data_IF_751582190215
#
_entry.id   IF_751582190215
#
_cell.length_a   1.000
_cell.length_b   1.000
_cell.length_c   1.000
_cell.angle_alpha   90.00
_cell.angle_beta   90.00
_cell.angle_gamma   90.00
#
_symmetry.space_group_name_H-M   'P 1'
#
loop_
_entity.id
_entity.type
_entity.pdbx_description
1 polymer ?
#
# COMPACT_ATOMS: atom_id res chain seq x y z
N UNK A 1 -0.98 -15.40 8.47
CA UNK A 1 -0.69 -13.86 8.18
C UNK A 1 -2.03 -13.03 7.84
N UNK A 2 -2.04 -11.70 8.39
CA UNK A 2 -2.94 -11.12 7.96
C UNK A 2 -2.73 -10.15 6.58
N UNK A 3 -4.06 -10.12 6.12
CA UNK A 3 -4.01 -8.82 4.95
C UNK A 3 -4.33 -7.34 5.41
N UNK A 4 -3.38 -6.53 5.37
CA UNK A 4 -3.35 -5.34 5.97
C UNK A 4 -3.92 -4.18 4.61
N UNK A 5 -4.27 -4.91 3.49
CA UNK A 5 -4.91 -3.88 2.66
C UNK A 5 -5.80 -4.77 1.20
N UNK A 6 -6.73 -4.04 1.02
CA UNK A 6 -7.50 -4.42 0.21
C UNK A 6 -8.40 -3.54 -0.37
N UNK A 7 -9.13 -3.44 -1.29
CA UNK A 7 -9.79 -2.65 -2.28
C UNK A 7 -11.16 -2.59 -1.93
N UNK A 8 -12.27 -1.84 -1.74
CA UNK A 8 -13.67 -2.02 -1.23
C UNK A 8 -14.39 -1.75 -3.42
N UNK A 9 -14.79 -2.94 -3.26
CA UNK A 9 -15.83 -2.55 -4.57
C UNK A 9 -17.30 -3.13 -4.19
N UNK A 10 -18.31 -1.53 -4.13
CA UNK A 10 -19.85 -1.82 -4.03
C UNK A 10 -20.10 -3.08 -4.72
N UNK A 11 -20.17 -3.55 -5.58
CA UNK A 11 -21.14 -4.60 -6.43
C UNK A 11 -20.60 -5.96 -5.39
N UNK A 12 -19.59 -5.94 -4.47
CA UNK A 12 -19.50 -7.15 -3.39
C UNK A 12 -19.63 -6.78 -2.16
N UNK A 13 -20.70 -5.96 -1.79
CA UNK A 13 -20.48 -5.44 -0.70
C UNK A 13 -20.66 -6.26 0.44
N UNK A 14 -21.73 -7.14 0.38
CA UNK A 14 -22.54 -7.92 0.92
C UNK A 14 -21.69 -9.50 1.54
N UNK A 15 -20.42 -9.42 0.21
CA UNK A 15 -19.40 -10.58 0.58
C UNK A 15 -18.42 -9.75 1.68
N UNK A 16 -18.10 -8.35 1.23
CA UNK A 16 -17.31 -7.50 2.53
C UNK A 16 -17.75 -8.14 3.59
N UNK A 17 -19.25 -7.24 4.01
CA UNK A 17 -19.57 -7.44 4.99
C UNK A 17 -19.39 -8.85 5.92
N UNK A 18 -19.62 -10.16 5.42
CA UNK A 18 -19.33 -11.34 5.64
C UNK A 18 -17.96 -11.48 5.83
N UNK A 19 -16.68 -10.88 4.83
CA UNK A 19 -15.21 -11.18 5.77
C UNK A 19 -14.51 -10.44 6.44
N UNK A 20 -15.17 -9.17 7.01
CA UNK A 20 -15.03 -8.04 7.51
C UNK A 20 -15.42 -8.95 9.34
N UNK A 21 -16.38 -9.03 8.98
CA UNK A 21 -16.89 -9.87 10.35
C UNK A 21 -16.72 -10.94 10.97
N UNK A 22 -16.14 -12.10 9.94
CA UNK A 22 -16.22 -12.98 10.33
C UNK A 22 -14.45 -13.60 9.85
N UNK A 23 -13.66 -12.87 9.42
CA UNK A 23 -12.55 -13.14 8.74
C UNK A 23 -11.34 -12.09 9.29
N UNK A 24 -11.60 -10.67 8.68
CA UNK A 24 -10.53 -10.12 8.90
C UNK A 24 -11.07 -9.08 10.13
N UNK A 25 -10.09 -9.24 10.73
CA UNK A 25 -10.51 -8.32 12.55
C UNK A 25 -9.61 -7.19 12.44
N UNK A 26 -7.95 -6.69 11.54
CA UNK A 26 -7.18 -5.81 12.02
C UNK A 26 -6.72 -5.71 10.15
N UNK A 27 -7.84 -5.34 9.09
CA UNK A 27 -7.48 -5.46 8.07
C UNK A 27 -7.71 -3.80 7.72
N UNK A 28 -7.06 -2.88 6.66
CA UNK A 28 -7.40 -1.75 5.97
C UNK A 28 -8.07 -1.88 5.08
N UNK A 29 -9.56 -1.22 5.18
CA UNK A 29 -10.07 -2.00 3.69
C UNK A 29 -10.07 -0.31 3.08
N UNK A 30 -9.62 -0.17 1.51
CA UNK A 30 -9.21 0.91 0.80
C UNK A 30 -9.65 1.16 -0.37
N UNK A 31 -9.34 2.72 -0.54
CA UNK A 31 -10.22 3.15 -2.35
C UNK A 31 -9.08 4.08 -2.68
N UNK A 32 -9.17 4.06 -3.99
CA UNK A 32 -8.55 5.07 -4.68
C UNK A 32 -9.04 6.52 -4.05
N UNK A 33 -7.92 7.54 -4.15
CA UNK A 33 -8.94 9.03 -3.81
C UNK A 33 -10.01 9.44 -4.70
N UNK A 34 -9.68 8.77 -6.06
CA UNK A 34 -10.91 9.66 -6.97
C UNK A 34 -12.49 9.02 -7.19
N UNK A 35 -12.11 7.89 -6.08
CA UNK A 35 -13.59 7.11 -5.84
C UNK A 35 -14.02 7.85 -4.95
N UNK A 36 -13.64 8.45 -4.06
CA UNK A 36 -14.37 9.61 -2.89
C UNK A 36 -15.46 10.59 -3.87
N UNK A 37 -15.03 10.94 -4.68
CA UNK A 37 -15.89 11.30 -5.20
C UNK A 37 -17.57 10.70 -6.01
N UNK A 38 -17.60 9.66 -5.98
CA UNK A 38 -18.44 8.75 -6.76
C UNK A 38 -19.64 8.62 -5.79
N UNK A 39 -20.94 9.39 -6.01
CA UNK A 39 -22.17 9.15 -5.54
C UNK A 39 -22.16 8.12 -4.56
N UNK A 40 -22.45 7.59 -3.31
CA UNK A 40 -23.07 6.12 -2.32
C UNK A 40 -21.64 5.38 -2.66
N UNK A 41 -21.02 5.45 -2.65
CA UNK A 41 -19.75 4.72 -3.25
C UNK A 41 -19.06 4.76 -1.62
N UNK A 42 -18.89 5.78 -1.63
CA UNK A 42 -18.59 6.09 0.33
C UNK A 42 -19.42 5.81 0.75
N UNK A 43 -20.77 6.03 0.77
CA UNK A 43 -22.09 5.50 1.65
C UNK A 43 -21.39 3.98 2.23
N UNK A 44 -21.12 3.25 1.24
CA UNK A 44 -21.01 1.11 1.21
C UNK A 44 -20.13 1.51 2.50
N UNK A 45 -18.91 2.09 1.62
CA UNK A 45 -17.38 1.78 2.67
C UNK A 45 -17.61 2.29 4.35
N UNK A 46 -18.19 3.26 4.22
CA UNK A 46 -18.30 4.18 5.37
C UNK A 46 -19.68 3.29 6.87
N UNK A 47 -20.18 2.27 5.77
CA UNK A 47 -20.48 1.00 7.04
C UNK A 47 -20.07 -0.03 7.58
N UNK A 48 -18.83 0.31 7.31
CA UNK A 48 -17.70 -0.35 8.04
C UNK A 48 -16.57 0.11 8.90
N UNK A 49 -17.34 1.50 8.91
CA UNK A 49 -16.63 2.33 10.07
C UNK A 49 -16.62 1.73 11.30
N UNK A 50 -15.31 1.81 11.92
CA UNK A 50 -15.24 1.22 13.92
C UNK A 50 -15.33 -0.71 13.75
N UNK A 51 -15.98 -1.40 12.27
CA UNK A 51 -15.86 -2.37 12.35
C UNK A 51 -14.22 -3.03 11.57
N UNK A 52 -13.61 -1.96 10.86
CA UNK A 52 -12.13 -2.79 10.49
C UNK A 52 -11.73 -0.75 10.04
N UNK A 53 -10.72 -0.72 10.01
CA UNK A 53 -9.90 0.37 9.33
C UNK A 53 -9.85 0.84 7.95
N UNK A 54 -10.54 2.26 7.33
CA UNK A 54 -10.91 2.63 6.01
C UNK A 54 -9.57 3.52 6.15
N UNK A 55 -9.51 2.82 4.72
CA UNK A 55 -8.22 4.05 4.21
C UNK A 55 -8.15 4.41 2.83
N UNK A 56 -7.43 5.18 2.65
CA UNK A 56 -7.52 5.94 0.81
C UNK A 56 -5.84 6.10 0.53
N UNK A 57 -6.03 5.30 -0.27
CA UNK A 57 -5.10 5.32 -1.52
C UNK A 57 -4.34 6.67 -2.15
N UNK A 58 -3.47 7.16 -1.62
CA UNK A 58 -2.77 7.99 -2.97
C UNK A 58 -1.57 7.57 -3.79
N UNK A 59 -1.46 7.70 -5.19
CA UNK A 59 -0.69 7.02 -5.73
C UNK A 59 0.54 8.12 -6.38
N UNK A 60 1.31 8.07 -6.01
CA UNK A 60 2.45 8.83 -6.43
C UNK A 60 2.70 9.38 -7.70
N UNK A 61 2.11 8.98 -8.79
CA UNK A 61 1.81 9.78 -10.36
C UNK A 61 1.36 11.56 -9.70
N UNK A 62 0.98 11.53 -8.57
CA UNK A 62 0.40 12.94 -8.13
C UNK A 62 1.59 13.98 -8.33
N UNK A 63 1.48 15.18 -8.13
CA UNK A 63 2.54 16.45 -8.00
C UNK A 63 2.37 16.30 -6.25
N UNK A 64 3.54 16.80 -5.99
CA UNK A 64 3.79 16.81 -4.60
C UNK A 64 2.78 17.91 -3.78
N UNK A 65 2.41 18.97 -4.17
CA UNK A 65 1.66 19.96 -3.67
C UNK A 65 0.04 19.54 -3.42
N UNK A 66 -0.30 18.91 -4.22
CA UNK A 66 -1.40 18.55 -4.54
C UNK A 66 -1.63 16.76 -3.41
N UNK A 67 -0.32 16.29 -3.43
CA UNK A 67 -1.01 15.02 -2.28
C UNK A 67 -0.49 15.87 -1.23
N UNK A 68 0.10 16.74 -0.63
CA UNK A 68 0.32 17.64 0.69
C UNK A 68 -0.77 17.53 0.92
N UNK A 69 -1.99 18.36 0.05
CA UNK A 69 -3.05 19.15 0.63
C UNK A 69 -3.99 18.24 0.52
N UNK A 70 -3.95 16.96 -0.24
CA UNK A 70 -4.93 15.88 -0.35
C UNK A 70 -4.68 15.01 1.35
N UNK A 71 -3.73 15.21 1.68
CA UNK A 71 -3.13 14.16 3.04
C UNK A 71 -3.80 14.96 4.14
N UNK A 72 -3.76 16.34 4.04
CA UNK A 72 -4.65 17.22 5.09
C UNK A 72 -6.50 17.11 5.05
N UNK A 73 -6.76 17.21 4.01
CA UNK A 73 -7.51 16.91 4.02
C UNK A 73 -8.62 15.54 4.28
N UNK A 74 -7.33 14.25 3.86
CA UNK A 74 -7.71 12.88 4.58
C UNK A 74 -7.44 12.84 6.56
N UNK A 75 -6.59 13.21 6.91
CA UNK A 75 -6.23 13.86 8.09
C UNK A 75 -7.86 13.81 9.09
N UNK A 76 -8.03 15.39 8.68
CA UNK A 76 -8.92 15.65 9.23
C UNK A 76 -10.36 15.62 8.96
N UNK A 77 -10.65 13.97 8.45
CA UNK A 77 -11.86 13.12 7.97
C UNK A 77 -11.23 12.03 8.63
N UNK A 78 -10.37 12.11 9.24
CA UNK A 78 -10.14 11.04 9.98
C UNK A 78 -9.71 9.55 8.98
N UNK A 79 -9.37 9.35 8.02
CA UNK A 79 -9.27 8.25 7.01
C UNK A 79 -7.44 7.40 7.50
N UNK A 80 -7.70 6.64 7.20
CA UNK A 80 -6.04 5.83 7.15
C UNK A 80 -5.56 6.59 5.95
N UNK A 81 -4.21 6.80 5.49
CA UNK A 81 -3.77 7.00 4.18
C UNK A 81 -2.82 6.29 4.04
N UNK A 82 -2.68 5.62 3.05
CA UNK A 82 -1.81 4.96 2.32
C UNK A 82 -1.06 5.67 1.07
N UNK A 83 0.10 5.65 0.93
CA UNK A 83 1.23 6.56 -0.08
C UNK A 83 1.48 5.20 -0.73
N UNK A 84 0.90 5.10 -2.13
CA UNK A 84 1.59 4.06 -2.65
C UNK A 84 2.66 4.62 -4.37
N UNK A 85 3.40 3.88 -4.46
CA UNK A 85 4.62 4.41 -5.66
C UNK A 85 4.01 3.30 -7.09
N UNK A 86 3.51 3.90 -7.66
CA UNK A 86 3.09 3.08 -8.93
C UNK A 86 3.75 2.91 -10.09
N UNK A 87 4.93 3.69 -10.67
CA UNK A 87 5.31 3.60 -11.76
C UNK A 87 6.86 4.57 -11.12
N UNK A 88 7.94 3.60 -11.68
CA UNK A 88 9.09 4.06 -12.30
C UNK A 88 9.89 4.21 -13.56
N UNK A 89 11.23 4.83 -13.80
CA UNK A 89 11.60 4.39 -15.29
C UNK A 89 13.11 3.51 -15.08
N UNK A 90 13.89 3.54 -14.12
CA UNK A 90 15.15 3.41 -13.56
C UNK A 90 14.74 3.81 -12.18
N UNK A 91 16.12 2.94 -11.68
CA UNK A 91 16.57 3.33 -10.16
C UNK A 91 16.96 4.85 -9.82
N UNK A 92 17.44 5.75 -10.70
CA UNK A 92 17.61 7.15 -10.37
C UNK A 92 16.29 7.79 -10.55
N UNK A 93 15.53 7.45 -11.31
CA UNK A 93 14.17 8.19 -11.49
C UNK A 93 13.51 7.26 -10.22
N UNK A 94 13.42 6.63 -9.64
CA UNK A 94 12.81 5.58 -8.53
C UNK A 94 13.60 6.40 -7.44
N UNK A 95 14.63 6.75 -7.22
CA UNK A 95 14.96 7.77 -6.01
C UNK A 95 14.48 9.05 -6.11
N UNK A 96 14.03 9.68 -7.10
CA UNK A 96 13.79 10.59 -7.47
C UNK A 96 12.31 11.10 -7.09
N UNK A 97 11.70 9.93 -7.32
CA UNK A 97 10.15 10.06 -6.78
C UNK A 97 10.29 9.39 -5.19
N UNK A 98 10.95 8.94 -4.63
CA UNK A 98 11.09 8.50 -3.39
C UNK A 98 11.90 9.64 -2.28
N UNK A 99 12.34 10.48 -3.08
CA UNK A 99 13.32 11.84 -2.21
C UNK A 99 11.96 12.73 -2.49
N UNK A 100 10.86 12.81 -3.16
CA UNK A 100 9.91 13.68 -3.73
C UNK A 100 9.05 13.30 -2.59
N UNK A 101 8.70 12.45 -2.05
CA UNK A 101 7.65 12.47 -1.27
C UNK A 101 8.15 11.70 0.39
N UNK A 102 9.47 12.11 0.49
CA UNK A 102 10.12 11.48 1.98
C UNK A 102 9.39 12.66 2.94
N UNK A 103 9.23 13.42 2.83
CA UNK A 103 8.63 14.58 3.58
C UNK A 103 7.47 13.92 4.01
N UNK A 104 6.32 13.57 3.01
CA UNK A 104 4.67 13.24 3.28
C UNK A 104 4.75 11.75 4.01
N UNK A 105 6.06 11.46 3.49
CA UNK A 105 5.52 9.67 4.19
C UNK A 105 5.82 9.23 5.96
N UNK A 106 5.91 10.76 6.50
CA UNK A 106 6.10 10.99 7.89
C UNK A 106 4.58 11.10 8.25
N UNK A 107 3.37 11.37 7.45
CA UNK A 107 2.15 11.63 7.91
C UNK A 107 0.90 11.21 6.95
N UNK A 108 1.60 10.18 6.54
CA UNK A 108 0.58 8.54 5.99
C UNK A 108 1.06 7.34 7.17
N UNK A 109 -0.13 6.54 7.09
CA UNK A 109 -0.18 5.36 8.06
C UNK A 109 1.41 4.59 7.59
N UNK A 110 1.10 4.13 5.93
CA UNK A 110 2.26 3.10 5.36
C UNK A 110 2.70 3.68 4.20
N UNK A 111 3.80 2.95 3.82
CA UNK A 111 4.18 3.28 2.49
C UNK A 111 3.41 1.89 1.86
N UNK A 112 2.29 2.13 0.98
CA UNK A 112 1.73 0.95 -0.13
C UNK A 112 2.90 0.96 -1.19
N UNK A 113 2.28 -0.59 -1.44
CA UNK A 113 3.36 -1.21 -2.91
C UNK A 113 4.51 -0.34 -3.47
N UNK A 114 5.49 -0.37 -2.83
CA UNK A 114 6.38 0.30 -3.00
C UNK A 114 7.30 0.12 -4.53
N UNK A 115 6.88 -0.77 -5.16
CA UNK A 115 7.06 -1.50 -6.43
C UNK A 115 6.21 -1.60 -7.31
N UNK A 116 5.31 -1.14 -7.07
CA UNK A 116 3.62 -1.72 -8.03
C UNK A 116 4.27 -1.93 -9.64
N UNK A 117 3.94 -2.47 -9.83
CA UNK A 117 4.28 -3.45 -11.36
C UNK A 117 5.72 -3.85 -12.29
N UNK A 118 6.75 -3.25 -11.77
CA UNK A 118 8.10 -2.84 -12.15
C UNK A 118 8.61 -3.89 -12.15
N UNK A 119 9.70 -3.77 -13.50
CA UNK A 119 10.29 -4.56 -14.06
C UNK A 119 11.79 -4.47 -14.00
N UNK A 120 12.32 -3.53 -13.80
CA UNK A 120 13.25 -2.95 -13.53
C UNK A 120 13.84 -3.65 -12.18
N UNK A 121 15.22 -3.65 -11.94
CA UNK A 121 15.98 -4.10 -10.97
C UNK A 121 16.28 -2.66 -10.06
N UNK A 122 16.62 -2.31 -8.66
CA UNK A 122 16.75 -1.09 -8.25
C UNK A 122 18.39 -1.30 -7.90
N UNK A 123 19.13 -0.66 -7.71
CA UNK A 123 20.60 -0.95 -8.12
C UNK A 123 20.66 -0.75 -6.03
N UNK A 124 21.86 -1.38 -5.38
CA UNK A 124 21.93 -1.80 -3.91
C UNK A 124 21.93 -0.09 -3.35
N UNK A 125 22.71 0.78 -3.88
CA UNK A 125 22.58 2.08 -3.36
C UNK A 125 21.25 3.37 -3.11
N UNK A 126 20.01 2.70 -3.92
CA UNK A 126 18.91 3.32 -3.72
C UNK A 126 18.02 2.29 -2.96
N UNK A 127 18.21 0.60 -2.77
CA UNK A 127 17.96 0.03 -1.81
C UNK A 127 18.02 0.34 -0.14
N UNK A 128 19.69 0.73 -0.26
CA UNK A 128 20.09 1.14 1.00
C UNK A 128 19.41 2.44 1.46
N UNK A 129 19.63 3.91 0.53
CA UNK A 129 18.89 5.14 0.63
C UNK A 129 17.67 4.50 1.02
N UNK A 130 16.84 3.97 0.56
CA UNK A 130 15.45 3.38 0.96
C UNK A 130 15.14 3.05 2.50
N UNK A 131 16.01 1.78 2.66
CA UNK A 131 16.03 1.11 3.75
C UNK A 131 16.31 2.22 5.18
N UNK A 132 17.57 3.00 4.90
CA UNK A 132 18.00 4.17 5.45
C UNK A 132 17.02 5.20 6.31
N UNK A 133 16.16 5.73 5.19
CA UNK A 133 15.07 6.44 5.54
C UNK A 133 13.91 5.59 6.32
N UNK A 134 13.66 4.63 5.69
CA UNK A 134 12.76 4.03 6.60
C UNK A 134 12.89 3.57 7.96
N UNK A 135 13.81 3.51 8.36
CA UNK A 135 14.45 2.99 9.76
C UNK A 135 14.58 4.60 10.38
N UNK A 136 15.05 5.31 9.54
CA UNK A 136 15.29 6.61 10.84
C UNK A 136 13.80 7.34 10.91
N UNK A 137 12.96 6.78 10.72
CA UNK A 137 11.42 7.54 10.26
C UNK A 137 10.68 6.15 10.68
N UNK A 138 11.07 5.21 11.17
CA UNK A 138 10.12 4.22 11.06
C UNK A 138 8.82 4.34 10.50
N UNK A 139 9.00 3.82 9.26
CA UNK A 139 8.01 4.18 8.23
C UNK A 139 7.41 2.46 8.16
N UNK A 140 6.44 2.25 8.06
CA UNK A 140 5.72 0.55 7.81
C UNK A 140 5.79 0.61 6.43
N UNK A 141 6.09 -0.50 6.14
CA UNK A 141 6.09 -0.81 4.51
C UNK A 141 5.10 -1.76 4.53
N UNK A 142 4.34 -2.15 3.24
CA UNK A 142 3.83 -3.05 2.86
C UNK A 142 4.43 -3.87 2.01
N UNK A 143 4.41 -5.12 1.56
CA UNK A 143 5.05 -6.15 1.26
C UNK A 143 3.90 -6.42 0.26
N UNK A 144 3.85 -6.50 -1.16
CA UNK A 144 2.87 -6.77 -1.85
C UNK A 144 3.18 -7.81 -2.54
N UNK A 145 2.44 -9.62 -2.65
CA UNK A 145 2.92 -10.63 -3.04
C UNK A 145 2.67 -10.61 -5.09
N UNK A 146 1.10 -10.03 -4.99
CA UNK A 146 1.06 -10.01 -6.47
C UNK A 146 1.91 -9.20 -7.45
N UNK A 147 2.75 -7.96 -7.08
CA UNK A 147 3.83 -7.34 -7.44
C UNK A 147 5.27 -8.01 -7.03
N UNK A 148 5.36 -9.22 -6.47
CA UNK A 148 6.63 -10.17 -6.66
C UNK A 148 7.09 -10.68 -7.81
N UNK A 149 8.25 -9.78 -8.12
CA UNK A 149 9.20 -10.31 -9.30
C UNK A 149 10.35 -10.32 -9.01
N UNK A 150 11.48 -11.39 -9.95
CA UNK A 150 12.40 -11.35 -9.85
C UNK A 150 13.48 -10.61 -9.59
N UNK A 151 13.01 -9.70 -9.89
CA UNK A 151 14.38 -8.65 -9.83
C UNK A 151 14.04 -7.36 -8.78
N UNK A 152 12.93 -7.89 -8.05
CA UNK A 152 12.72 -7.30 -6.76
C UNK A 152 12.89 -7.87 -5.35
N UNK A 153 13.65 -9.19 -5.32
CA UNK A 153 14.09 -10.25 -4.49
C UNK A 153 15.26 -9.64 -3.67
N UNK A 154 15.98 -9.03 -3.95
CA UNK A 154 17.05 -8.55 -3.44
C UNK A 154 16.36 -7.65 -2.26
N UNK A 155 15.37 -6.36 -2.85
CA UNK A 155 14.90 -5.27 -2.14
C UNK A 155 13.86 -5.99 -1.17
N UNK A 156 13.21 -7.40 -2.19
CA UNK A 156 12.22 -7.48 -0.28
C UNK A 156 12.92 -8.10 0.45
N UNK A 157 13.96 -8.86 0.49
CA UNK A 157 14.88 -9.95 1.58
C UNK A 157 15.72 -8.85 2.21
N UNK A 158 15.76 -7.44 1.97
CA UNK A 158 16.62 -6.08 2.99
C UNK A 158 15.24 -5.58 3.61
N UNK A 159 14.02 -5.61 2.93
CA UNK A 159 12.56 -5.00 3.90
C UNK A 159 12.24 -5.79 5.10
N UNK A 160 12.16 -7.20 4.76
CA UNK A 160 11.70 -8.03 5.41
C UNK A 160 12.67 -8.83 6.92
N UNK A 161 14.28 -8.13 6.50
CA UNK A 161 15.14 -8.53 7.28
C UNK A 161 15.32 -7.29 8.12
N UNK A 162 14.89 -6.01 7.50
CA UNK A 162 15.56 -4.85 8.53
C UNK A 162 14.45 -4.19 8.62
N UNK A 163 12.97 -3.62 7.95
CA UNK A 163 12.34 -2.94 8.45
C UNK A 163 11.11 -3.61 8.52
N UNK A 164 10.14 -2.31 9.85
CA UNK A 164 8.57 -3.06 10.28
C UNK A 164 7.78 -2.75 8.66
N UNK A 165 7.09 -4.57 8.78
CA UNK A 165 5.99 -4.34 7.59
C UNK A 165 5.35 -5.35 7.60
N UNK A 166 4.35 -4.88 6.91
CA UNK A 166 3.31 -5.49 6.76
C UNK A 166 2.77 -6.40 5.31
N UNK A 167 2.12 -7.90 5.40
CA UNK A 167 1.91 -8.31 3.82
C UNK A 167 0.24 -8.01 3.82
N UNK A 168 0.28 -7.56 2.49
CA UNK A 168 -1.38 -7.34 1.34
C UNK A 168 -1.34 -8.14 0.09
N UNK A 169 -2.54 -8.40 -0.48
CA UNK A 169 -2.96 -9.09 -1.65
C UNK A 169 -3.17 -8.12 -2.27
N UNK A 170 -3.32 -7.00 -1.78
CA UNK A 170 -4.16 -5.79 -2.58
C UNK A 170 -5.19 -6.39 -3.68
N UNK A 171 -6.19 -7.36 -3.17
CA UNK A 171 -7.09 -7.81 -3.67
C UNK A 171 -8.41 -6.44 -4.09
N UNK A 172 -8.88 -7.19 -5.07
CA UNK A 172 -9.64 -5.91 -5.52
C UNK A 172 -10.96 -6.44 -5.98
N UNK A 173 -10.96 -7.87 -4.98
CA UNK A 173 -12.19 -8.76 -5.07
C UNK A 173 -12.18 -9.21 -3.68
N UNK A 174 -13.36 -10.00 -3.08
CA UNK A 174 -13.52 -10.52 -1.83
C UNK A 174 -12.44 -11.76 -1.36
N UNK A 175 -12.09 -12.34 -2.67
CA UNK A 175 -11.88 -13.82 -2.27
C UNK A 175 -10.34 -14.49 -2.75
N UNK A 176 -9.83 -13.09 -2.83
CA UNK A 176 -8.12 -13.14 -2.98
C UNK A 176 -8.17 -12.48 -1.85
N UNK A 177 -8.24 -12.07 -0.39
CA UNK A 177 -7.97 -11.82 0.32
C UNK A 177 -7.52 -12.68 1.17
N UNK A 178 -6.66 -12.51 1.82
CA UNK A 178 -5.55 -13.19 2.19
C UNK A 178 -4.79 -14.49 1.61
N UNK A 179 -4.76 -14.63 0.21
CA UNK A 179 -4.15 -15.54 -0.75
C UNK A 179 -2.85 -14.82 -0.86
N UNK A 180 -2.14 -15.93 -0.22
CA UNK A 180 -0.05 -15.53 0.10
C UNK A 180 0.13 -17.12 -1.32
N UNK A 181 0.60 -16.34 -2.23
CA UNK A 181 1.06 -17.42 -3.26
C UNK A 181 2.43 -17.45 -4.04
N UNK A 182 2.78 -16.49 -3.67
CA UNK A 182 4.16 -16.35 -4.84
C UNK A 182 5.28 -16.15 -4.34
N UNK A 183 5.77 -15.82 -2.79
CA UNK A 183 6.96 -15.95 -2.47
C UNK A 183 7.86 -17.18 -2.41
N UNK A 184 7.14 -18.24 -2.26
CA UNK A 184 8.27 -19.55 -1.83
C UNK A 184 8.85 -19.95 -2.89
N UNK A 185 8.69 -19.76 -4.46
CA UNK A 185 9.51 -19.86 -5.39
C UNK A 185 10.51 -19.43 -6.04
N UNK A 186 10.36 -17.35 -5.36
CA UNK A 186 11.72 -17.05 -5.76
C UNK A 186 13.02 -17.39 -4.80
N UNK A 187 12.53 -17.53 -3.79
CA UNK A 187 13.47 -18.09 -2.08
C UNK A 187 14.33 -19.79 -2.23
N UNK A 188 13.50 -20.33 -2.98
CA UNK A 188 14.39 -21.66 -3.62
C UNK A 188 15.12 -21.74 -4.90
N UNK A 189 15.41 -20.94 -5.31
CA UNK A 189 16.30 -20.28 -6.65
C UNK A 189 17.60 -19.82 -6.12
#
# INVERSE_FOLDING_TARGET
MKDYHFHYDPRYHNQYDYYINNVITDGIMVIHKNQMRLNDFVRGLEEFRGKINIGIELSSNSNYNKMERDIKELEEKNYKIILSLHTYKDSLHYLEVLKSIYPLLTRVHHLGHPFHKETIPLSDFVIEDFISFCLAQNVLVELNERYLRKHLVNFYKEVKERLNFLYSTDAHIPNKIGVYNKMKQYFLL
#
